data_IF_757141813466
#
_entry.id   IF_757141813466
#
_cell.length_a   1.000
_cell.length_b   1.000
_cell.length_c   1.000
_cell.angle_alpha   90.00
_cell.angle_beta   90.00
_cell.angle_gamma   90.00
#
_symmetry.space_group_name_H-M   'P 1'
#
loop_
_entity.id
_entity.type
_entity.pdbx_description
1 polymer ?
#
# COMPACT_ATOMS: atom_id res chain seq x y z
N UNK A 1 -28.58 -7.00 31.47
CA UNK A 1 -27.26 -7.56 31.13
C UNK A 1 -26.47 -7.35 30.09
N UNK A 2 -25.44 -6.22 29.54
CA UNK A 2 -25.27 -6.37 28.43
C UNK A 2 -24.01 -7.28 28.24
N UNK A 3 -24.04 -8.32 27.32
CA UNK A 3 -23.32 -9.51 26.85
C UNK A 3 -22.49 -8.80 26.19
N UNK A 4 -20.94 -8.41 26.77
CA UNK A 4 -19.92 -7.98 25.87
C UNK A 4 -19.77 -8.85 24.65
N UNK A 5 -19.72 -7.58 23.47
CA UNK A 5 -19.09 -8.51 22.16
C UNK A 5 -18.19 -9.61 22.54
N UNK A 6 -17.68 -10.58 21.74
CA UNK A 6 -16.53 -11.00 22.28
C UNK A 6 -15.62 -10.16 21.11
N UNK A 7 -14.48 -10.44 21.41
CA UNK A 7 -13.41 -9.61 21.18
C UNK A 7 -13.00 -9.82 19.50
N UNK A 8 -13.34 -8.75 18.98
CA UNK A 8 -13.05 -9.45 17.21
C UNK A 8 -11.27 -10.17 16.64
N UNK A 9 -11.47 -10.90 16.34
CA UNK A 9 -10.19 -11.78 15.70
C UNK A 9 -9.77 -11.12 15.23
N UNK A 10 -8.93 -10.37 15.17
CA UNK A 10 -7.39 -9.59 14.53
C UNK A 10 -7.51 -10.46 13.15
N UNK A 11 -6.88 -9.74 12.11
CA UNK A 11 -6.44 -10.64 11.06
C UNK A 11 -4.85 -10.24 11.07
N UNK A 12 -4.62 -11.14 9.99
CA UNK A 12 -3.23 -11.29 9.91
C UNK A 12 -2.71 -10.50 8.40
N UNK A 13 -1.56 -10.02 8.09
CA UNK A 13 -0.81 -9.91 7.06
C UNK A 13 -0.42 -11.54 6.31
N UNK A 14 -0.32 -11.43 5.36
CA UNK A 14 0.70 -11.95 4.21
C UNK A 14 2.43 -12.61 5.25
N UNK A 15 3.03 -11.51 5.75
CA UNK A 15 3.81 -11.07 6.28
C UNK A 15 4.12 -11.48 7.78
N UNK A 16 2.97 -11.55 8.31
CA UNK A 16 2.77 -11.84 9.74
C UNK A 16 4.07 -12.70 10.63
N UNK A 17 4.05 -13.97 9.90
CA UNK A 17 4.54 -15.06 10.21
C UNK A 17 6.02 -14.93 10.32
N UNK A 18 6.71 -13.81 8.76
CA UNK A 18 8.04 -13.16 9.00
C UNK A 18 8.24 -12.09 9.88
N UNK A 19 7.24 -11.25 10.21
CA UNK A 19 7.69 -10.01 11.69
C UNK A 19 7.98 -11.20 12.46
N UNK A 20 7.41 -12.06 12.80
CA UNK A 20 7.19 -12.91 14.11
C UNK A 20 8.75 -13.73 14.53
N UNK A 21 9.11 -14.29 12.83
CA UNK A 21 10.29 -14.73 13.15
C UNK A 21 11.59 -13.81 13.04
N UNK A 22 11.31 -12.17 13.08
CA UNK A 22 12.47 -11.24 12.55
C UNK A 22 12.06 -10.61 14.13
N UNK A 23 11.56 -11.01 14.86
CA UNK A 23 11.22 -10.92 16.55
C UNK A 23 10.65 -9.62 16.94
N UNK A 24 9.49 -9.05 15.67
CA UNK A 24 8.84 -7.80 16.06
C UNK A 24 8.41 -7.76 17.28
N UNK A 25 7.89 -6.72 17.82
CA UNK A 25 7.11 -6.95 18.88
C UNK A 25 5.53 -6.38 18.55
N UNK A 26 4.33 -7.51 18.40
CA UNK A 26 3.13 -7.20 17.29
C UNK A 26 2.49 -6.95 18.29
N UNK A 27 1.36 -6.39 17.63
CA UNK A 27 0.57 -5.06 18.60
C UNK A 27 -0.84 -4.85 17.89
N UNK A 28 -1.68 -5.04 18.30
CA UNK A 28 -3.74 -4.68 17.71
C UNK A 28 -3.53 -3.62 17.16
N UNK A 29 -3.65 -3.14 15.34
CA UNK A 29 -3.68 -2.02 14.96
C UNK A 29 -4.63 -1.89 13.63
N UNK A 30 -5.85 -1.27 13.40
CA UNK A 30 -6.20 -1.16 12.46
C UNK A 30 -7.03 -2.38 12.21
N UNK A 31 -7.46 -3.07 13.25
CA UNK A 31 -8.18 -4.39 13.21
C UNK A 31 -7.12 -5.52 12.71
N UNK A 32 -5.53 -5.54 12.97
CA UNK A 32 -4.74 -6.45 12.33
C UNK A 32 -3.50 -6.58 13.22
N UNK A 33 -3.19 -8.15 13.61
CA UNK A 33 -2.10 -8.26 14.30
C UNK A 33 -0.76 -7.87 13.69
N UNK A 34 -0.14 -6.12 13.97
CA UNK A 34 1.08 -5.49 13.18
C UNK A 34 2.15 -5.37 13.88
N UNK A 35 3.75 -4.97 13.08
CA UNK A 35 4.73 -4.99 13.65
C UNK A 35 4.57 -3.74 14.28
N UNK A 36 4.75 -3.36 15.18
CA UNK A 36 5.11 -1.96 15.96
C UNK A 36 6.20 -1.71 16.10
N UNK A 37 7.63 -2.57 15.94
CA UNK A 37 8.89 -2.36 16.20
C UNK A 37 9.80 -3.40 16.30
N UNK A 38 11.27 -3.86 15.80
CA UNK A 38 11.63 -4.76 16.00
C UNK A 38 13.02 -4.81 17.27
N UNK A 39 13.85 -5.44 17.00
CA UNK A 39 15.17 -5.73 18.39
C UNK A 39 15.59 -4.33 18.13
N UNK A 40 15.73 -3.55 17.32
CA UNK A 40 16.80 -2.76 16.87
C UNK A 40 16.37 -1.52 17.72
N UNK A 41 14.83 -1.25 17.69
CA UNK A 41 14.17 -0.43 17.98
C UNK A 41 13.77 0.37 17.31
N UNK A 42 12.80 1.19 17.48
CA UNK A 42 12.15 2.61 16.54
C UNK A 42 13.28 3.54 16.05
N UNK A 43 14.55 3.88 16.86
CA UNK A 43 15.28 5.12 16.59
C UNK A 43 15.60 4.73 15.63
N UNK A 44 16.30 3.34 15.66
CA UNK A 44 17.50 2.60 14.86
C UNK A 44 16.72 2.43 13.58
N UNK A 45 15.26 2.11 13.47
CA UNK A 45 14.04 1.94 12.40
C UNK A 45 13.95 3.56 11.49
N UNK A 46 13.71 4.34 12.39
CA UNK A 46 13.87 5.40 11.72
C UNK A 46 14.58 5.99 10.72
N UNK A 47 15.91 5.79 11.62
CA UNK A 47 17.42 6.04 11.06
C UNK A 47 17.29 5.84 9.88
N UNK A 48 17.37 4.14 9.61
CA UNK A 48 17.92 3.33 8.54
C UNK A 48 16.74 3.84 7.42
N UNK A 49 15.71 4.56 7.51
CA UNK A 49 14.88 5.12 6.41
C UNK A 49 15.41 6.16 6.37
N UNK A 50 15.68 7.11 7.01
CA UNK A 50 16.43 8.77 6.89
C UNK A 50 17.68 8.37 5.71
N UNK A 51 18.92 7.57 6.34
CA UNK A 51 20.01 7.46 5.90
C UNK A 51 19.84 6.31 4.54
N UNK A 52 19.10 5.36 4.71
CA UNK A 52 19.47 4.23 3.51
C UNK A 52 18.21 3.43 2.77
N UNK A 53 17.31 2.88 3.71
CA UNK A 53 16.36 2.52 3.48
C UNK A 53 15.03 1.68 4.03
N UNK A 54 13.93 1.62 4.33
CA UNK A 54 13.54 0.83 5.26
C UNK A 54 12.06 -0.04 4.56
N UNK A 55 11.57 -1.12 5.03
CA UNK A 55 10.73 -1.42 4.17
C UNK A 55 9.24 -2.61 5.41
N UNK A 56 7.91 -1.30 4.60
CA UNK A 56 6.88 -1.48 5.87
C UNK A 56 6.61 -2.76 4.91
N UNK A 57 5.23 -3.35 5.92
CA UNK A 57 4.10 -3.97 5.56
C UNK A 57 3.03 -3.30 5.90
N UNK A 58 2.69 -2.65 4.92
CA UNK A 58 0.85 -1.78 4.90
C UNK A 58 0.05 -2.76 4.20
N UNK A 59 0.32 -3.94 3.85
CA UNK A 59 -1.18 -4.75 3.66
C UNK A 59 -1.97 -4.99 4.37
N UNK A 60 -2.16 -3.89 5.07
CA UNK A 60 -3.68 -4.05 6.27
C UNK A 60 -4.49 -2.76 5.70
N UNK A 61 -4.01 -2.28 4.53
CA UNK A 61 -4.40 -1.04 3.78
C UNK A 61 -5.97 -1.60 2.51
N UNK A 62 -6.80 -0.58 2.49
CA UNK A 62 -7.96 -1.28 1.88
C UNK A 62 -7.60 -1.11 0.31
N UNK A 63 -8.27 -1.57 -0.91
CA UNK A 63 -7.82 -1.69 -1.91
C UNK A 63 -9.13 -2.05 -2.65
N UNK A 64 -9.65 -1.18 -3.80
CA UNK A 64 -10.75 -1.45 -4.35
C UNK A 64 -10.58 -1.12 -6.23
N UNK A 65 -10.59 -2.24 -6.64
CA UNK A 65 -11.17 -2.12 -8.05
C UNK A 65 -12.57 -1.12 -8.48
N UNK A 66 -12.36 -0.33 -9.41
CA UNK A 66 -13.58 -0.21 -9.95
C UNK A 66 -13.75 0.00 -11.64
N UNK A 67 -14.32 -0.95 -12.30
CA UNK A 67 -14.32 -1.35 -13.64
C UNK A 67 -15.76 -0.82 -13.91
N UNK A 68 -15.41 -0.08 -15.36
CA UNK A 68 -16.45 0.35 -16.14
C UNK A 68 -16.17 1.43 -17.16
N UNK A 69 -16.62 1.71 -18.28
CA UNK A 69 -16.69 2.69 -18.97
C UNK A 69 -16.85 4.11 -18.19
N UNK A 70 -17.65 4.36 -17.23
CA UNK A 70 -17.47 5.72 -16.04
C UNK A 70 -17.19 5.70 -14.80
N UNK A 71 -15.42 4.80 -14.49
CA UNK A 71 -15.22 4.80 -13.54
C UNK A 71 -14.85 6.26 -13.13
N UNK A 72 -13.88 6.83 -13.74
CA UNK A 72 -13.61 7.77 -13.82
C UNK A 72 -14.58 8.78 -13.23
N UNK A 73 -16.08 8.84 -13.86
CA UNK A 73 -16.68 9.97 -13.60
C UNK A 73 -17.46 9.40 -11.99
N UNK A 74 -17.27 7.95 -11.83
CA UNK A 74 -18.19 7.53 -10.02
C UNK A 74 -17.23 7.75 -9.40
N UNK A 75 -15.20 7.98 -9.49
CA UNK A 75 -14.42 8.21 -8.53
C UNK A 75 -14.61 9.78 -8.32
N UNK A 76 -14.65 10.44 -9.38
CA UNK A 76 -15.02 12.19 -9.55
C UNK A 76 -16.20 12.29 -8.60
N UNK A 77 -17.09 11.75 -8.74
CA UNK A 77 -18.49 11.88 -8.00
C UNK A 77 -18.12 11.36 -6.44
N UNK A 78 -17.19 10.94 -6.18
CA UNK A 78 -16.92 10.08 -4.64
C UNK A 78 -16.21 11.20 -3.85
N UNK A 79 -14.90 11.60 -4.54
CA UNK A 79 -13.52 12.19 -3.66
C UNK A 79 -13.91 13.25 -4.73
N UNK A 80 -12.53 14.46 -4.24
CA UNK A 80 -12.64 15.53 -4.36
C UNK A 80 -11.86 16.26 -5.46
N UNK A 81 -10.83 15.10 -5.60
CA UNK A 81 -9.73 15.94 -6.74
C UNK A 81 -10.10 15.35 -7.91
N UNK A 82 -9.58 15.60 -8.92
CA UNK A 82 -10.19 15.98 -10.54
C UNK A 82 -9.53 14.53 -11.22
N UNK A 83 -10.36 13.20 -11.23
CA UNK A 83 -9.52 12.23 -11.91
C UNK A 83 -9.36 12.49 -13.22
N UNK A 84 -10.22 13.02 -13.94
CA UNK A 84 -10.28 13.13 -15.37
C UNK A 84 -9.23 13.97 -15.98
N UNK A 85 -8.66 14.68 -14.93
CA UNK A 85 -7.33 15.71 -14.80
C UNK A 85 -5.61 14.23 -15.25
N UNK A 86 -5.71 13.13 -14.56
CA UNK A 86 -5.16 12.42 -14.39
C UNK A 86 -4.75 11.94 -15.88
N UNK A 87 -3.56 11.73 -16.16
CA UNK A 87 -3.11 10.42 -17.29
C UNK A 87 -3.02 9.27 -16.69
N UNK A 88 -3.71 8.19 -17.73
CA UNK A 88 -2.95 7.05 -17.28
C UNK A 88 -1.64 6.89 -16.56
N UNK A 89 -1.45 6.14 -15.73
CA UNK A 89 -0.15 5.92 -15.38
C UNK A 89 0.33 6.71 -13.94
N UNK A 90 -0.83 8.12 -13.67
CA UNK A 90 -0.67 8.81 -12.87
C UNK A 90 -1.45 8.18 -11.57
N UNK A 91 -0.88 8.77 -10.02
CA UNK A 91 -2.06 8.76 -9.19
C UNK A 91 -1.88 10.18 -8.00
N UNK A 92 -2.96 10.30 -7.68
CA UNK A 92 -3.38 11.52 -6.61
C UNK A 92 -3.76 11.11 -5.34
N UNK A 93 -3.52 11.83 -4.48
CA UNK A 93 -4.29 11.81 -3.10
C UNK A 93 -5.54 12.72 -3.48
N UNK A 94 -6.25 12.07 -2.79
CA UNK A 94 -7.89 12.97 -2.38
C UNK A 94 -8.47 12.10 -1.15
N UNK A 95 -9.66 12.81 -1.34
CA UNK A 95 -10.84 12.82 -0.05
C UNK A 95 -12.11 12.42 -0.28
N UNK A 96 -12.53 11.07 -0.16
CA UNK A 96 -13.79 10.63 0.04
C UNK A 96 -14.67 11.77 0.80
N UNK A 97 -15.99 12.07 0.27
CA UNK A 97 -17.00 13.41 1.37
C UNK A 97 -18.14 12.12 1.22
N UNK A 98 -18.89 13.26 2.22
CA UNK A 98 -20.28 12.37 2.45
C UNK A 98 -20.93 13.84 1.57
N UNK A 99 -22.55 13.41 2.13
CA UNK A 99 -23.66 14.17 1.12
C UNK A 99 -23.55 16.07 1.83
N UNK A 100 -23.03 15.53 3.33
CA UNK A 100 -22.95 16.89 4.03
C UNK A 100 -21.44 18.13 3.39
N UNK A 101 -20.30 17.39 2.43
CA UNK A 101 -19.37 17.80 2.61
C UNK A 101 -18.53 17.48 3.48
N UNK A 102 -18.58 16.97 4.24
CA UNK A 102 -17.53 16.19 5.41
C UNK A 102 -16.75 15.32 4.66
N UNK A 103 -15.56 15.35 5.37
CA UNK A 103 -14.48 14.30 4.99
C UNK A 103 -14.93 12.86 5.52
N UNK A 104 -14.96 11.68 4.98
CA UNK A 104 -15.27 10.39 5.49
C UNK A 104 -13.88 9.41 5.62
N UNK A 105 -12.88 9.48 4.53
CA UNK A 105 -11.57 9.42 4.63
C UNK A 105 -10.87 9.81 3.68
N UNK A 106 -9.58 9.78 3.91
CA UNK A 106 -8.72 10.46 1.98
C UNK A 106 -8.15 8.96 1.53
N UNK A 107 -7.74 9.15 0.72
CA UNK A 107 -7.47 7.95 -0.36
C UNK A 107 -6.47 8.25 -1.68
N UNK A 108 -5.53 7.19 -2.08
CA UNK A 108 -5.09 7.25 -3.14
C UNK A 108 -5.85 6.72 -4.64
N UNK A 109 -5.89 7.40 -5.69
CA UNK A 109 -6.59 7.37 -6.87
C UNK A 109 -5.71 6.99 -7.55
N UNK A 110 -5.57 6.14 -8.37
CA UNK A 110 -4.78 5.39 -9.30
C UNK A 110 -5.48 5.24 -10.88
N UNK A 111 -4.97 6.15 -11.78
CA UNK A 111 -5.63 6.06 -12.97
C UNK A 111 -5.09 4.83 -13.90
N UNK A 112 -5.26 3.81 -14.08
CA UNK A 112 -5.24 2.53 -15.19
C UNK A 112 -6.12 3.38 -16.73
N UNK A 113 -5.82 2.19 -17.66
CA UNK A 113 -6.58 2.65 -19.26
C UNK A 113 -7.34 2.11 -19.20
N UNK A 114 -8.40 1.26 -18.33
CA UNK A 114 -9.30 0.80 -17.96
C UNK A 114 -9.88 0.66 -16.60
N UNK A 115 -9.54 1.21 -16.49
CA UNK A 115 -10.06 0.72 -14.82
C UNK A 115 -9.41 1.98 -14.08
N UNK A 116 -9.84 2.29 -12.38
CA UNK A 116 -9.50 2.70 -12.03
C UNK A 116 -9.42 2.02 -10.66
N UNK A 117 -8.07 2.17 -9.61
CA UNK A 117 -8.04 1.73 -7.98
C UNK A 117 -7.39 3.15 -7.33
N UNK A 118 -8.62 2.56 -6.17
CA UNK A 118 -8.43 3.09 -4.84
C UNK A 118 -7.89 2.62 -3.72
N UNK A 119 -7.42 3.42 -2.83
CA UNK A 119 -6.26 3.26 -1.92
C UNK A 119 -6.99 3.62 -0.40
N UNK A 120 -7.09 3.12 0.34
CA UNK A 120 -8.14 3.35 1.45
C UNK A 120 -7.24 3.09 2.55
N UNK A 121 -7.62 4.19 4.02
CA UNK A 121 -7.08 3.73 5.49
C UNK A 121 -7.48 2.19 5.77
N UNK A 122 -6.79 1.70 6.76
CA UNK A 122 -7.13 0.30 6.70
C UNK A 122 -8.65 0.22 8.08
N UNK A 123 -8.52 1.25 8.73
CA UNK A 123 -9.58 1.97 10.12
C UNK A 123 -10.99 1.70 9.13
N UNK A 124 -10.92 2.31 8.29
CA UNK A 124 -12.17 3.12 7.19
C UNK A 124 -12.57 2.47 6.00
N UNK A 125 -11.83 1.11 5.46
CA UNK A 125 -11.96 0.30 4.44
C UNK A 125 -13.34 -0.13 4.40
N UNK A 126 -13.81 -0.41 5.60
CA UNK A 126 -15.39 -1.54 4.96
C UNK A 126 -16.29 -0.49 5.05
N UNK A 127 -16.37 0.94 5.83
CA UNK A 127 -17.11 1.88 5.86
C UNK A 127 -16.94 2.39 4.55
N UNK A 128 -15.95 2.98 3.94
CA UNK A 128 -15.63 3.61 2.63
C UNK A 128 -16.54 3.04 1.73
N UNK A 129 -16.35 1.61 1.44
CA UNK A 129 -16.65 0.73 0.54
C UNK A 129 -18.05 0.78 1.00
N UNK A 130 -19.13 0.38 1.99
CA UNK A 130 -20.34 0.32 1.68
C UNK A 130 -21.03 2.63 1.48
N UNK A 131 -19.94 3.31 1.87
CA UNK A 131 -20.27 4.87 1.51
C UNK A 131 -20.46 4.82 -0.29
N UNK A 132 -19.19 4.87 -0.48
CA UNK A 132 -19.01 4.32 -2.53
C UNK A 132 -20.30 3.64 -3.06
N UNK A 133 -20.11 2.52 -2.00
CA UNK A 133 -21.36 1.74 -3.29
C UNK A 133 -22.10 1.95 -3.43
N UNK A 134 -23.35 2.67 -2.38
CA UNK A 134 -24.29 3.44 -2.45
C UNK A 134 -24.54 4.24 -3.77
N UNK A 135 -23.32 4.32 -4.60
CA UNK A 135 -23.63 5.42 -6.02
C UNK A 135 -22.88 4.61 -7.09
N UNK A 136 -22.51 3.26 -7.01
CA UNK A 136 -21.97 2.70 -7.82
C UNK A 136 -22.85 2.43 -9.49
N UNK A 137 -23.92 1.96 -8.83
CA UNK A 137 -25.29 1.37 -9.55
C UNK A 137 -25.30 2.53 -10.57
N UNK A 138 -25.54 3.75 -9.85
CA UNK A 138 -25.72 5.32 -10.97
C UNK A 138 -25.11 5.18 -12.38
N UNK A 139 -23.83 4.82 -11.88
CA UNK A 139 -22.47 4.67 -12.99
C UNK A 139 -22.45 3.54 -13.64
N UNK A 140 -22.81 2.81 -13.13
CA UNK A 140 -22.99 1.26 -14.00
C UNK A 140 -21.29 0.98 -13.63
N UNK A 141 -20.81 0.88 -12.76
CA UNK A 141 -19.74 0.74 -12.78
C UNK A 141 -19.41 -0.91 -11.56
N UNK A 142 -18.61 -1.86 -11.90
CA UNK A 142 -17.91 -2.56 -10.89
C UNK A 142 -17.59 -2.41 -10.03
N UNK A 143 -17.62 -2.67 -8.40
CA UNK A 143 -16.99 -2.28 -7.76
C UNK A 143 -16.27 -3.45 -6.88
N UNK A 144 -14.91 -3.21 -7.03
CA UNK A 144 -14.61 -4.98 -6.23
C UNK A 144 -13.67 -4.34 -4.97
N UNK A 145 -13.88 -5.21 -4.13
CA UNK A 145 -13.27 -4.94 -2.58
C UNK A 145 -11.73 -6.13 -2.71
N UNK A 146 -10.82 -5.44 -3.33
CA UNK A 146 -9.47 -6.59 -3.40
C UNK A 146 -8.07 -6.66 -1.88
N UNK A 147 -8.83 -5.86 -0.69
CA UNK A 147 -7.83 -5.77 -0.17
C UNK A 147 -7.75 -6.96 0.81
N UNK A 148 -8.36 -8.04 0.64
CA UNK A 148 -7.90 -9.80 1.27
C UNK A 148 -6.94 -10.00 -0.03
N UNK A 149 -7.10 -9.87 -1.20
CA UNK A 149 -6.45 -10.51 -1.91
C UNK A 149 -4.58 -9.86 -2.88
N UNK A 150 -4.56 -8.67 -1.84
CA UNK A 150 -3.69 -7.70 -2.24
C UNK A 150 -2.37 -7.45 -1.17
N UNK A 151 -1.11 -7.50 -1.54
CA UNK A 151 -0.19 -7.25 -0.02
C UNK A 151 0.32 -5.95 -0.64
N UNK A 152 0.41 -5.05 0.10
CA UNK A 152 0.83 -3.75 0.17
C UNK A 152 2.62 -3.91 0.78
N UNK A 153 3.86 -3.42 -0.02
CA UNK A 153 4.55 -3.85 1.07
C UNK A 153 5.83 -2.23 0.06
N UNK A 154 5.82 -1.37 1.26
CA UNK A 154 6.45 0.00 1.16
C UNK A 154 7.89 0.06 1.50
N UNK A 155 8.95 0.25 0.47
CA UNK A 155 10.10 0.53 0.15
C UNK A 155 10.78 1.94 -0.21
N UNK A 156 11.20 2.34 1.17
CA UNK A 156 11.21 3.65 1.61
C UNK A 156 12.55 4.18 2.09
N UNK A 157 13.18 5.62 1.47
CA UNK A 157 14.39 5.55 1.55
C UNK A 157 15.45 6.47 0.57
N UNK A 158 16.14 7.02 0.36
CA UNK A 158 17.36 7.32 -0.68
C UNK A 158 17.99 6.31 -1.00
N UNK A 159 17.91 5.05 -0.69
CA UNK A 159 18.59 4.13 -1.88
C UNK A 159 16.96 3.14 -1.96
N UNK A 160 16.07 3.55 -2.10
CA UNK A 160 14.96 2.48 -2.28
C UNK A 160 15.16 2.16 -3.72
N UNK A 161 15.37 3.22 -4.83
CA UNK A 161 15.59 2.42 -5.96
C UNK A 161 16.43 1.85 -6.66
N UNK A 162 17.82 2.00 -6.05
CA UNK A 162 18.82 1.49 -6.21
C UNK A 162 18.17 -0.59 -5.75
N UNK A 163 18.36 -0.50 -4.73
CA UNK A 163 17.35 -1.79 -4.30
C UNK A 163 16.71 -2.57 -5.31
N UNK A 164 15.33 -1.68 -5.49
CA UNK A 164 14.25 -2.00 -6.21
C UNK A 164 14.65 -2.40 -7.67
N UNK A 165 15.54 -1.74 -8.40
CA UNK A 165 16.19 -1.85 -10.13
C UNK A 165 16.97 -3.23 -9.66
N UNK A 166 17.54 -3.76 -8.89
CA UNK A 166 18.12 -5.24 -8.98
C UNK A 166 17.04 -6.03 -9.03
N UNK A 167 16.01 -5.88 -8.79
CA UNK A 167 14.90 -7.00 -9.09
C UNK A 167 13.80 -6.87 -9.84
N UNK A 168 14.12 -5.93 -10.74
CA UNK A 168 12.85 -5.60 -11.94
C UNK A 168 13.50 -4.98 -12.97
N UNK A 169 12.83 -5.20 -14.28
CA UNK A 169 13.06 -4.92 -15.38
C UNK A 169 12.60 -3.33 -15.82
N UNK A 170 11.24 -2.94 -14.94
CA UNK A 170 10.79 -1.74 -14.69
C UNK A 170 12.37 -1.34 -14.53
N UNK A 171 12.20 0.25 -15.49
CA UNK A 171 12.90 1.40 -15.46
C UNK A 171 12.36 2.67 -14.41
N UNK A 172 13.26 2.40 -13.09
CA UNK A 172 12.70 2.82 -11.79
C UNK A 172 12.93 4.06 -12.48
N UNK A 173 13.59 4.97 -13.20
CA UNK A 173 13.90 6.45 -13.12
C UNK A 173 13.01 7.03 -14.14
N UNK A 174 12.13 6.11 -15.04
CA UNK A 174 11.00 6.69 -15.94
C UNK A 174 9.50 6.97 -14.86
N UNK A 175 9.70 6.07 -13.65
CA UNK A 175 8.79 6.61 -12.46
C UNK A 175 8.96 7.63 -12.07
N UNK A 176 7.82 9.13 -12.11
CA UNK A 176 7.93 9.81 -12.15
C UNK A 176 7.31 9.60 -10.42
N UNK A 177 7.24 10.48 -9.66
CA UNK A 177 6.90 10.69 -8.19
C UNK A 177 5.50 10.64 -8.32
N UNK A 178 4.27 10.18 -7.86
CA UNK A 178 2.59 10.64 -8.06
C UNK A 178 2.84 9.46 -9.45
N UNK A 179 3.20 8.70 -9.68
CA UNK A 179 3.43 7.91 -11.30
C UNK A 179 3.60 6.31 -10.56
N UNK A 180 2.81 5.47 -11.74
CA UNK A 180 3.31 4.26 -11.78
C UNK A 180 3.44 3.19 -12.59
N UNK A 181 4.35 1.78 -12.69
CA UNK A 181 3.96 1.34 -13.99
C UNK A 181 3.64 -0.17 -13.43
N UNK A 182 3.15 -0.81 -14.28
CA UNK A 182 2.68 -2.39 -13.87
C UNK A 182 4.16 -2.91 -15.03
N UNK A 183 4.69 -4.15 -13.81
CA UNK A 183 5.90 -5.00 -14.13
C UNK A 183 6.15 -6.20 -13.20
N UNK A 184 7.25 -6.31 -12.99
CA UNK A 184 7.66 -7.30 -12.14
C UNK A 184 8.63 -7.26 -11.16
N UNK A 185 8.07 -7.51 -10.24
CA UNK A 185 9.55 -7.83 -8.99
C UNK A 185 9.86 -9.05 -8.47
N UNK A 186 11.04 -9.40 -8.48
CA UNK A 186 11.72 -10.54 -8.45
C UNK A 186 10.72 -12.06 -9.58
N UNK A 187 10.44 -11.92 -10.29
CA UNK A 187 9.85 -12.31 -11.05
C UNK A 187 7.94 -12.37 -10.78
N UNK A 188 7.53 -11.71 -10.26
CA UNK A 188 6.33 -11.56 -9.67
C UNK A 188 5.20 -10.56 -10.21
N UNK A 189 4.48 -10.36 -11.27
CA UNK A 189 3.65 -9.62 -11.47
C UNK A 189 3.74 -7.92 -10.09
N UNK A 190 3.46 -7.24 -10.50
CA UNK A 190 3.04 -6.12 -9.41
C UNK A 190 3.39 -4.81 -10.23
N UNK A 191 2.39 -4.03 -9.53
CA UNK A 191 1.61 -2.40 -9.54
C UNK A 191 3.04 -1.90 -8.87
N UNK A 192 4.05 -1.33 -9.62
CA UNK A 192 5.38 -0.39 -8.72
C UNK A 192 4.84 1.09 -8.92
N UNK A 193 4.27 1.39 -8.05
CA UNK A 193 4.09 3.14 -7.81
C UNK A 193 5.27 3.93 -6.83
N UNK A 194 5.54 5.06 -7.56
CA UNK A 194 6.77 5.66 -6.79
C UNK A 194 5.82 6.66 -6.20
N UNK A 195 5.20 6.03 -4.75
CA UNK A 195 4.79 6.83 -3.90
C UNK A 195 5.33 6.40 -2.25
N UNK A 196 5.04 6.61 -1.54
CA UNK A 196 4.90 6.70 -0.08
C UNK A 196 4.68 7.58 1.18
N UNK A 197 4.91 7.47 1.84
CA UNK A 197 4.43 8.33 3.20
C UNK A 197 5.56 8.61 4.31
N UNK A 198 6.85 8.80 3.91
CA UNK A 198 8.16 9.21 4.73
C UNK A 198 8.56 9.73 4.81
N UNK A 199 8.23 10.53 3.45
CA UNK A 199 8.73 12.32 3.30
C UNK A 199 10.46 11.72 2.86
N UNK A 200 10.37 10.62 2.21
CA UNK A 200 12.47 10.02 1.47
C UNK A 200 11.17 9.64 -0.04
N UNK A 201 12.16 9.50 -0.90
CA UNK A 201 12.03 8.73 -2.19
C UNK A 201 11.82 6.98 -1.92
N UNK A 202 10.83 6.74 -2.56
CA UNK A 202 10.46 5.58 -2.57
C UNK A 202 9.13 4.41 -3.06
N UNK A 203 9.03 3.23 -2.73
CA UNK A 203 7.79 2.83 -3.43
C UNK A 203 7.24 2.01 -2.94
N UNK A 204 5.91 2.04 -3.48
CA UNK A 204 5.03 1.14 -2.96
C UNK A 204 4.45 -0.08 -4.17
N UNK A 205 4.62 -1.50 -3.34
CA UNK A 205 4.60 -2.38 -4.15
C UNK A 205 3.09 -3.06 -4.45
N UNK A 206 2.49 -3.53 -5.06
CA UNK A 206 0.80 -3.98 -4.81
C UNK A 206 1.40 -5.09 -5.48
N UNK A 207 1.19 -6.38 -4.76
CA UNK A 207 1.39 -7.80 -4.85
C UNK A 207 0.26 -8.69 -5.05
N UNK A 208 -0.09 -9.71 -5.35
CA UNK A 208 -1.27 -10.73 -4.71
C UNK A 208 -0.50 -11.42 -3.38
N UNK A 209 -1.08 -11.83 -2.59
CA UNK A 209 -0.89 -11.96 -1.12
C UNK A 209 0.64 -13.31 -1.47
N UNK A 210 -0.26 -14.74 -2.24
CA UNK A 210 1.03 -15.75 -2.47
C UNK A 210 2.24 -14.80 -2.61
N UNK A 211 2.52 -13.88 -3.34
CA UNK A 211 4.51 -13.21 -4.12
C UNK A 211 4.77 -12.13 -2.83
N UNK A 212 4.11 -12.27 -1.87
CA UNK A 212 4.45 -10.92 -0.61
C UNK A 212 5.60 -11.61 0.40
N UNK A 213 5.64 -12.85 0.50
CA UNK A 213 6.78 -13.29 1.56
C UNK A 213 7.83 -13.65 0.42
N UNK A 214 8.07 -14.44 -1.14
CA UNK A 214 8.66 -14.49 -1.95
C UNK A 214 9.78 -12.57 -2.26
N UNK A 215 9.03 -11.81 -2.37
CA UNK A 215 9.36 -10.28 -2.94
C UNK A 215 9.55 -9.79 -1.61
N UNK A 216 9.38 -10.08 -0.35
CA UNK A 216 9.86 -9.12 1.08
C UNK A 216 11.40 -9.91 1.06
N UNK A 217 11.40 -11.45 1.07
CA UNK A 217 12.74 -12.15 0.97
C UNK A 217 13.72 -11.58 0.21
N UNK A 218 13.52 -11.37 -1.30
CA UNK A 218 13.84 -11.02 -2.43
C UNK A 218 14.65 -9.86 -2.26
N UNK A 219 13.79 -8.42 -1.45
CA UNK A 219 14.07 -7.25 -1.39
C UNK A 219 15.38 -7.26 0.21
N UNK A 220 15.21 -8.01 1.14
CA UNK A 220 15.70 -7.70 2.01
C UNK A 220 17.34 -8.27 1.88
N UNK A 221 17.49 -9.74 0.99
CA UNK A 221 18.61 -9.87 0.46
C UNK A 221 19.36 -9.11 -0.26
N UNK A 222 18.90 -8.40 -1.19
CA UNK A 222 19.50 -7.63 -2.39
C UNK A 222 19.74 -6.40 -1.38
N UNK A 223 19.00 -6.04 -0.57
CA UNK A 223 19.37 -5.17 0.39
C UNK A 223 20.80 -5.35 1.81
N UNK A 224 20.88 -6.48 1.72
CA UNK A 224 21.97 -7.19 2.62
C UNK A 224 23.47 -7.18 1.58
N UNK A 225 23.07 -7.25 0.51
CA UNK A 225 24.20 -7.64 -0.59
C UNK A 225 24.72 -6.25 -1.18
N UNK A 226 24.35 -5.17 -0.76
CA UNK A 226 24.28 -3.73 -1.14
C UNK A 226 25.32 -3.15 -0.04
N UNK A 227 26.79 -3.17 -0.06
CA UNK A 227 27.48 -3.07 1.03
C UNK A 227 27.22 -1.03 1.73
N UNK A 228 26.26 -1.05 1.43
CA UNK A 228 25.61 0.13 2.24
C UNK A 228 24.43 0.02 3.26
N UNK A 229 24.09 -1.23 2.98
CA UNK A 229 23.19 -1.82 5.15
C UNK A 229 24.34 -2.33 5.53
N UNK A 230 24.02 -1.53 6.97
CA UNK A 230 24.90 -1.90 8.21
C UNK A 230 24.48 -3.71 8.17
N UNK A 231 25.40 -4.49 8.97
CA UNK A 231 25.54 -6.33 9.16
C UNK A 231 24.15 -6.82 9.28
N UNK A 232 23.12 -5.85 9.79
CA UNK A 232 22.13 -5.88 10.47
C UNK A 232 20.92 -5.87 9.74
N UNK A 233 19.81 -6.57 8.96
CA UNK A 233 18.97 -5.84 8.54
C UNK A 233 17.92 -5.13 9.74
N UNK A 234 17.78 -3.61 8.83
CA UNK A 234 17.26 -2.53 9.76
C UNK A 234 15.81 -3.10 9.38
N UNK A 235 14.70 -3.38 10.44
CA UNK A 235 13.28 -4.25 9.59
C UNK A 235 12.58 -2.62 9.60
N UNK A 236 11.68 -3.04 9.14
CA UNK A 236 10.27 -1.93 9.07
C UNK A 236 9.75 -1.66 9.96
N UNK A 237 9.28 -0.29 10.24
CA UNK A 237 8.46 0.32 11.29
C UNK A 237 6.96 -0.10 10.78
#
# INVERSE_FOLDING_TARGET
MSQAAAPATLKRTPLHDVHVALGAKIVPFAGYEMPVQYPAGITAEHKSVREGCGMFDVSHMGEFWINGPRAVEFVNHVTTNDVGALAVGQVHYSTILNERGTIEDDCLVYRFADKVMMVVNASNAAKDLAHISKYASRFGVDLTDASDELALLALQGPKAAEILQGLTKTQLAEIKYYHFAEGEVAGHRAIISRTGYTGEDGFELYVDNEFAVPIWKALMATASSLATYSSKPSSPV
#
